data_IF_634034532808
#
_entry.id   IF_634034532808
#
_cell.length_a   1.000
_cell.length_b   1.000
_cell.length_c   1.000
_cell.angle_alpha   90.00
_cell.angle_beta   90.00
_cell.angle_gamma   90.00
#
_symmetry.space_group_name_H-M   'P 1'
#
loop_
_entity.id
_entity.type
_entity.pdbx_description
1 polymer ?
#
# COMPACT_ATOMS: atom_id res chain seq x y z
N UNK A 1 -8.05 -4.59 -3.95
CA UNK A 1 -6.62 -4.57 -3.62
C UNK A 1 -6.81 -4.00 -5.26
N UNK A 2 -5.95 -2.65 -5.35
CA UNK A 2 -5.89 -2.15 -7.00
C UNK A 2 -5.54 -3.38 -8.15
N UNK A 3 -3.79 -3.37 -8.00
CA UNK A 3 -3.38 -4.14 -8.84
C UNK A 3 -4.31 -5.56 -9.01
N UNK A 4 -4.82 -6.24 -8.25
CA UNK A 4 -5.54 -7.33 -8.75
C UNK A 4 -6.52 -7.12 -9.21
N UNK A 5 -7.13 -5.88 -8.99
CA UNK A 5 -9.03 -5.45 -9.57
C UNK A 5 -8.53 -5.43 -10.80
N UNK A 6 -7.52 -4.37 -10.91
CA UNK A 6 -6.98 -4.63 -12.67
C UNK A 6 -6.76 -5.37 -13.62
N UNK A 7 -6.63 -6.96 -12.75
CA UNK A 7 -6.92 -7.90 -14.07
C UNK A 7 -8.19 -7.84 -14.53
N UNK A 8 -9.19 -7.85 -13.90
CA UNK A 8 -10.24 -7.52 -13.97
C UNK A 8 -11.50 -6.12 -14.94
N UNK A 9 -10.34 -5.05 -14.24
CA UNK A 9 -11.24 -3.88 -14.60
C UNK A 9 -9.53 -3.07 -14.96
N UNK A 10 -8.95 -2.76 -15.66
CA UNK A 10 -7.39 -2.44 -16.17
C UNK A 10 -7.40 -0.66 -15.88
N UNK A 11 -8.35 -0.08 -16.48
CA UNK A 11 -8.72 0.83 -16.11
C UNK A 11 -9.31 1.76 -14.69
N UNK A 12 -9.62 0.94 -13.88
CA UNK A 12 -9.67 1.39 -12.62
C UNK A 12 -9.23 2.71 -11.82
N UNK A 13 -9.28 4.19 -11.22
CA UNK A 13 -8.25 4.52 -11.12
C UNK A 13 -7.86 4.55 -9.72
N UNK A 14 -6.63 5.09 -9.28
CA UNK A 14 -6.40 5.05 -8.20
C UNK A 14 -7.05 5.64 -7.04
N UNK A 15 -7.76 7.29 -7.42
CA UNK A 15 -9.00 7.71 -6.15
C UNK A 15 -9.64 6.75 -5.94
N UNK A 16 -10.08 6.15 -6.56
CA UNK A 16 -11.53 4.83 -5.96
C UNK A 16 -10.94 4.43 -4.51
N UNK A 17 -9.26 4.36 -4.00
CA UNK A 17 -8.97 4.09 -3.09
C UNK A 17 -9.17 4.77 -2.14
N UNK A 18 -9.34 5.97 -2.05
CA UNK A 18 -9.18 7.39 -1.32
C UNK A 18 -10.26 7.68 -0.89
N UNK A 19 -11.69 6.99 -1.19
CA UNK A 19 -13.48 7.08 -0.80
C UNK A 19 -13.20 6.29 0.43
N UNK A 20 -14.52 6.65 1.27
CA UNK A 20 -15.39 6.27 2.63
C UNK A 20 -14.13 5.72 3.54
N UNK A 21 -14.29 4.78 4.42
CA UNK A 21 -13.94 4.22 5.64
C UNK A 21 -12.29 3.63 5.20
N UNK A 22 -11.83 3.46 4.02
CA UNK A 22 -11.01 2.69 3.31
C UNK A 22 -9.64 3.37 3.82
N UNK A 23 -8.24 2.17 3.48
CA UNK A 23 -7.28 2.93 3.99
C UNK A 23 -6.88 4.33 3.47
N UNK A 24 -6.95 4.23 2.41
CA UNK A 24 -6.52 5.40 1.83
C UNK A 24 -7.77 6.58 1.53
N UNK A 25 -8.88 6.10 2.84
CA UNK A 25 -10.10 7.12 3.16
C UNK A 25 -9.40 8.59 4.15
N UNK A 26 -10.19 9.56 3.57
CA UNK A 26 -9.76 10.78 4.29
C UNK A 26 -9.52 10.74 6.17
N UNK A 27 -10.96 9.66 6.37
CA UNK A 27 -10.84 9.14 7.76
C UNK A 27 -9.33 8.56 8.45
N UNK A 28 -9.12 7.66 7.65
CA UNK A 28 -7.57 7.26 8.13
C UNK A 28 -6.35 7.70 8.25
N UNK A 29 -6.82 8.30 6.71
CA UNK A 29 -5.75 9.30 6.34
C UNK A 29 -4.62 10.09 7.45
N UNK A 30 -6.15 11.56 8.01
CA UNK A 30 -6.08 11.91 9.05
C UNK A 30 -5.89 11.22 10.18
N UNK A 31 -6.10 9.77 10.47
CA UNK A 31 -6.12 9.11 11.94
C UNK A 31 -3.96 8.99 11.56
N UNK A 32 -3.75 8.22 10.39
CA UNK A 32 -2.34 8.13 10.38
C UNK A 32 -1.42 9.22 10.57
N UNK A 33 -1.70 10.14 9.90
CA UNK A 33 -0.75 11.87 9.85
C UNK A 33 -0.81 12.49 11.53
N UNK A 34 -2.15 12.25 12.04
CA UNK A 34 -2.31 12.18 13.72
C UNK A 34 -0.60 11.64 14.07
N UNK A 35 -1.22 10.55 14.09
CA UNK A 35 -0.27 9.75 14.98
C UNK A 35 0.99 9.84 15.08
N UNK A 36 1.51 10.01 13.35
CA UNK A 36 3.07 10.69 13.05
C UNK A 36 3.29 11.94 13.92
N UNK A 37 2.37 13.00 13.11
CA UNK A 37 2.45 14.36 14.19
C UNK A 37 2.65 14.20 15.86
N UNK A 38 2.09 13.84 16.66
CA UNK A 38 2.27 13.71 17.90
C UNK A 38 3.36 13.03 18.31
N UNK A 39 3.54 11.67 17.68
CA UNK A 39 4.98 11.09 18.34
C UNK A 39 5.99 11.33 17.40
N UNK A 40 6.29 12.42 17.48
CA UNK A 40 7.64 13.48 16.07
C UNK A 40 8.39 13.90 17.62
N UNK A 41 9.74 13.99 16.83
CA UNK A 41 10.34 14.73 17.79
C UNK A 41 10.29 16.09 17.62
N UNK A 42 10.12 16.96 18.15
CA UNK A 42 9.34 18.19 17.48
C UNK A 42 10.45 19.60 17.38
N UNK A 43 12.02 18.62 17.73
CA UNK A 43 13.09 19.83 17.60
C UNK A 43 13.82 19.51 16.36
N UNK A 44 13.46 18.49 15.81
CA UNK A 44 13.78 18.45 14.09
C UNK A 44 12.95 18.29 12.89
N UNK A 45 11.46 17.94 13.45
CA UNK A 45 10.62 17.24 12.82
C UNK A 45 11.10 16.11 11.45
N UNK A 46 12.06 15.32 11.79
CA UNK A 46 12.40 14.53 10.40
C UNK A 46 12.51 13.32 10.70
N UNK A 47 11.40 12.84 11.92
CA UNK A 47 10.67 11.48 12.04
C UNK A 47 9.82 11.75 13.52
N UNK A 48 9.34 10.35 13.66
CA UNK A 48 8.90 9.77 15.17
C UNK A 48 9.29 9.34 15.84
N UNK A 49 9.81 9.76 16.70
CA UNK A 49 10.73 9.28 17.86
C UNK A 49 10.16 8.39 18.84
N UNK A 50 9.05 8.87 19.58
CA UNK A 50 8.42 8.47 20.36
C UNK A 50 7.34 9.20 20.85
N UNK A 51 6.50 8.74 21.19
CA UNK A 51 5.26 8.99 21.79
C UNK A 51 5.08 9.52 23.32
N UNK A 52 6.02 10.72 23.97
CA UNK A 52 5.97 11.00 24.86
C UNK A 52 4.56 11.63 25.48
N UNK A 53 3.96 10.91 26.85
CA UNK A 53 2.62 11.14 27.27
C UNK A 53 3.11 12.27 28.56
N UNK A 54 3.12 13.40 28.68
CA UNK A 54 3.54 13.81 30.20
C UNK A 54 2.96 13.35 31.18
N UNK A 55 3.13 13.57 32.38
CA UNK A 55 3.08 12.78 33.79
C UNK A 55 1.97 13.90 34.28
N UNK A 56 1.04 12.75 34.01
CA UNK A 56 -0.91 12.80 34.51
C UNK A 56 -1.23 13.31 33.58
N UNK A 57 -0.98 13.17 31.99
CA UNK A 57 -1.94 13.50 31.07
C UNK A 57 -2.12 12.10 30.53
N UNK A 58 -2.76 11.95 29.77
CA UNK A 58 -3.43 10.73 28.24
C UNK A 58 -3.00 10.98 27.20
N UNK A 59 -3.13 9.93 26.35
CA UNK A 59 -2.99 9.98 25.11
C UNK A 59 -3.86 11.04 24.57
N UNK A 60 -5.70 11.34 24.91
CA UNK A 60 -6.48 12.35 24.34
C UNK A 60 -5.87 13.71 24.67
N UNK A 61 -4.82 13.85 25.94
CA UNK A 61 -4.84 15.48 26.19
C UNK A 61 -3.16 15.75 25.09
N UNK A 62 -2.90 14.73 24.47
CA UNK A 62 -1.51 14.70 23.61
C UNK A 62 -2.15 14.82 22.33
N UNK A 63 -3.56 14.03 22.26
CA UNK A 63 -4.16 14.48 20.39
C UNK A 63 -5.05 16.02 20.64
N UNK A 64 -5.16 16.80 21.62
CA UNK A 64 -5.97 17.67 21.56
C UNK A 64 -5.79 18.88 19.99
N UNK A 65 -4.69 19.27 20.48
CA UNK A 65 -4.38 20.53 19.34
C UNK A 65 -4.20 19.59 18.23
N UNK A 66 -4.31 18.26 18.11
CA UNK A 66 -4.77 17.80 16.64
C UNK A 66 -6.09 17.63 16.20
N UNK A 67 -6.65 17.33 17.12
CA UNK A 67 -8.11 16.74 17.22
C UNK A 67 -9.37 17.59 17.45
N UNK A 68 -8.81 18.87 17.84
CA UNK A 68 -9.90 20.01 17.82
C UNK A 68 -10.08 20.88 16.29
N UNK A 69 -11.25 20.16 15.52
CA UNK A 69 -11.37 20.36 14.64
C UNK A 69 -12.23 22.00 14.33
N UNK A 70 -12.96 22.19 15.46
CA UNK A 70 -13.89 23.30 15.71
C UNK A 70 -12.99 24.55 15.53
N UNK A 71 -11.96 24.33 16.12
CA UNK A 71 -10.68 25.70 16.05
C UNK A 71 -9.65 25.30 15.96
N UNK A 72 -9.16 24.70 14.45
CA UNK A 72 -8.17 24.18 14.48
C UNK A 72 -6.30 24.80 15.35
N UNK A 73 -6.22 24.23 16.27
CA UNK A 73 -4.68 24.33 16.87
C UNK A 73 -3.60 24.52 15.47
N UNK A 74 -2.53 24.86 16.18
CA UNK A 74 -1.04 25.09 14.88
C UNK A 74 -0.60 23.05 14.52
N UNK A 75 -0.72 22.75 15.48
CA UNK A 75 -0.24 21.31 14.72
C UNK A 75 -1.66 20.64 14.04
N UNK A 76 -2.98 20.94 13.82
CA UNK A 76 -3.65 20.74 13.00
C UNK A 76 -3.34 21.38 11.73
N UNK A 77 -2.72 22.55 11.43
CA UNK A 77 -2.80 23.33 10.92
C UNK A 77 -1.22 23.46 9.88
N UNK A 78 -0.47 22.91 11.05
CA UNK A 78 1.11 22.24 10.08
C UNK A 78 1.05 21.25 9.95
N UNK A 79 0.28 20.28 10.28
CA UNK A 79 0.44 19.02 10.25
C UNK A 79 0.88 17.97 8.80
N UNK A 80 0.36 18.57 7.19
CA UNK A 80 0.61 18.25 5.87
C UNK A 80 2.03 18.47 5.93
N UNK A 81 2.58 19.93 6.59
CA UNK A 81 3.69 20.36 6.09
C UNK A 81 4.77 19.49 7.19
N UNK A 82 4.50 18.97 8.23
CA UNK A 82 5.19 18.22 9.57
C UNK A 82 5.69 16.66 8.81
N UNK A 83 4.22 16.38 7.87
CA UNK A 83 4.33 15.03 7.55
C UNK A 83 5.18 14.84 6.32
N UNK A 84 5.00 15.63 5.33
CA UNK A 84 5.96 16.56 4.16
C UNK A 84 7.29 16.02 4.85
N UNK A 85 7.49 17.13 5.33
CA UNK A 85 9.20 16.82 6.01
C UNK A 85 9.89 15.44 6.28
N UNK A 86 8.43 14.85 7.33
CA UNK A 86 9.18 13.32 7.25
C UNK A 86 9.15 12.70 6.52
N UNK A 87 8.67 12.93 5.56
CA UNK A 87 8.71 12.05 4.29
C UNK A 87 9.93 12.28 3.52
N UNK A 88 10.38 13.29 3.72
CA UNK A 88 11.71 13.90 3.58
C UNK A 88 11.76 14.85 2.09
N UNK A 89 10.91 15.98 2.40
CA UNK A 89 9.97 16.97 1.45
C UNK A 89 10.90 18.15 1.91
N UNK A 90 11.48 18.55 0.80
CA UNK A 90 12.35 20.21 0.79
C UNK A 90 11.56 21.19 0.43
N UNK A 91 11.01 22.02 1.26
CA UNK A 91 10.31 22.65 1.08
C UNK A 91 11.04 23.93 0.26
N UNK A 92 10.52 24.53 -0.77
CA UNK A 92 10.69 25.93 -1.58
C UNK A 92 9.72 26.84 -1.52
N UNK A 93 9.30 27.56 -0.70
CA UNK A 93 7.98 28.04 -0.88
C UNK A 93 6.86 27.16 -0.40
N UNK A 94 5.40 27.08 -1.58
CA UNK A 94 4.64 26.61 -0.50
C UNK A 94 4.29 24.95 -1.53
N UNK A 95 5.50 24.48 -2.45
CA UNK A 95 5.94 23.33 -2.29
C UNK A 95 7.02 22.69 -2.27
N UNK A 96 6.78 21.89 -2.75
CA UNK A 96 8.12 20.47 -2.46
C UNK A 96 9.05 21.01 -3.31
N UNK A 97 10.17 21.26 -3.80
CA UNK A 97 11.08 21.15 -4.41
C UNK A 97 11.42 19.99 -4.97
N UNK A 98 11.58 18.93 -4.13
CA UNK A 98 11.76 17.72 -4.50
C UNK A 98 10.30 16.61 -5.07
N UNK A 99 9.15 17.25 -5.49
CA UNK A 99 7.93 16.17 -5.17
C UNK A 99 7.99 15.16 -5.91
N UNK A 100 8.66 14.98 -6.97
CA UNK A 100 8.60 14.09 -8.07
C UNK A 100 9.50 12.78 -7.47
N UNK A 101 10.88 13.44 -7.04
CA UNK A 101 11.64 12.20 -6.06
C UNK A 101 10.63 11.95 -5.01
N UNK A 102 9.92 12.52 -4.30
CA UNK A 102 9.00 11.55 -3.08
C UNK A 102 7.88 11.20 -3.68
N UNK A 103 7.37 11.06 -4.87
CA UNK A 103 6.52 9.95 -5.25
C UNK A 103 7.39 8.92 -6.15
N UNK A 104 8.44 9.21 -6.09
CA UNK A 104 8.49 7.51 -6.74
C UNK A 104 9.60 6.76 -5.73
N UNK A 105 9.79 7.43 -4.71
CA UNK A 105 10.88 6.94 -3.04
C UNK A 105 9.10 6.02 -2.52
N UNK A 106 8.41 7.20 -2.56
CA UNK A 106 6.45 6.32 -2.11
C UNK A 106 6.20 5.29 -3.13
N UNK A 107 6.34 5.69 -3.77
CA UNK A 107 5.81 4.61 -4.79
C UNK A 107 6.68 3.01 -4.56
N UNK A 108 7.79 3.23 -4.43
CA UNK A 108 8.90 2.25 -4.08
C UNK A 108 8.42 1.26 -3.34
N UNK A 109 8.09 2.06 -2.03
CA UNK A 109 8.05 1.25 -0.83
C UNK A 109 6.35 0.79 -0.86
N UNK A 110 5.61 1.82 -1.43
CA UNK A 110 4.20 0.71 -1.40
C UNK A 110 4.11 -0.18 -2.32
N UNK A 111 5.20 -0.46 -3.37
CA UNK A 111 4.99 -1.64 -4.29
C UNK A 111 5.71 -2.66 -2.97
N UNK A 112 6.41 -2.34 -2.63
CA UNK A 112 7.39 -3.63 -2.09
C UNK A 112 5.94 -3.65 -0.78
N UNK A 113 5.60 -3.12 -0.28
CA UNK A 113 4.43 -3.45 0.91
C UNK A 113 3.79 -4.03 0.32
N UNK A 114 2.76 -3.22 -1.32
CA UNK A 114 2.04 -4.14 -1.43
C UNK A 114 1.79 -5.18 -2.24
N UNK A 115 3.25 -5.89 -2.65
CA UNK A 115 3.77 -7.01 -2.98
C UNK A 115 3.41 -8.24 -1.62
N UNK A 116 3.65 -8.17 -1.09
CA UNK A 116 3.87 -8.86 0.56
C UNK A 116 2.47 -8.71 1.17
N UNK A 117 1.38 -7.25 1.09
CA UNK A 117 -0.37 -7.50 1.32
C UNK A 117 -0.74 -8.38 0.51
N UNK A 118 -0.68 -7.96 -0.72
CA UNK A 118 -1.74 -8.78 -1.73
C UNK A 118 -1.38 -10.08 -1.90
N UNK A 119 -0.30 -10.84 -1.63
CA UNK A 119 0.79 -12.40 -1.20
C UNK A 119 -0.05 -12.87 0.09
N UNK A 120 -0.32 -12.10 1.04
CA UNK A 120 -0.78 -12.25 2.33
C UNK A 120 -2.36 -12.07 2.11
N UNK A 121 -3.21 -11.30 1.33
CA UNK A 121 -4.41 -11.60 1.15
C UNK A 121 -5.13 -12.61 0.20
N UNK A 122 -4.07 -12.76 -0.64
CA UNK A 122 -4.53 -14.41 -1.42
C UNK A 122 -4.72 -15.44 -0.84
N UNK A 123 -3.46 -15.51 0.36
CA UNK A 123 -3.40 -16.60 1.00
C UNK A 123 -4.71 -16.66 2.28
N UNK A 124 -4.86 -15.67 2.78
CA UNK A 124 -5.95 -15.45 3.67
C UNK A 124 -7.44 -16.08 3.14
N UNK A 125 -7.49 -15.32 1.63
CA UNK A 125 -8.55 -15.91 0.46
C UNK A 125 -8.74 -17.33 0.35
N UNK A 126 -7.92 -18.06 0.38
CA UNK A 126 -7.84 -19.56 -0.53
C UNK A 126 -7.36 -18.94 -2.03
N UNK A 127 -6.94 -17.93 -2.16
CA UNK A 127 -7.23 -17.28 -3.45
C UNK A 127 -5.52 -17.16 -4.16
N UNK A 128 -4.46 -18.04 -3.49
CA UNK A 128 -3.04 -17.79 -3.83
C UNK A 128 -2.92 -18.78 -5.09
N UNK A 129 -2.23 -18.38 -6.33
CA UNK A 129 -2.24 -19.22 -7.07
C UNK A 129 -0.93 -17.86 -8.23
N UNK A 130 0.05 -18.76 -8.67
CA UNK A 130 1.00 -17.92 -9.30
C UNK A 130 0.32 -17.10 -10.34
N UNK A 131 -0.29 -17.56 -11.26
CA UNK A 131 -0.63 -17.00 -12.69
C UNK A 131 -1.73 -15.75 -11.99
N UNK A 132 -2.20 -15.54 -10.67
CA UNK A 132 -3.34 -14.42 -10.24
C UNK A 132 -2.25 -13.85 -9.76
N UNK A 133 -1.21 -13.90 -8.92
CA UNK A 133 -0.53 -13.49 -8.41
C UNK A 133 0.48 -12.66 -9.20
N UNK A 134 1.73 -13.33 -10.37
CA UNK A 134 1.72 -12.53 -11.40
C UNK A 134 0.80 -11.51 -12.38
N UNK A 135 -0.08 -12.29 -12.59
CA UNK A 135 -0.90 -11.00 -13.49
C UNK A 135 -1.32 -9.65 -12.35
N UNK A 136 -1.19 -9.87 -11.30
CA UNK A 136 -1.50 -8.55 -10.33
C UNK A 136 -0.57 -8.01 -10.23
N UNK A 137 0.85 -8.55 -9.79
CA UNK A 137 2.35 -7.67 -10.10
C UNK A 137 2.38 -6.93 -11.29
N UNK A 138 2.22 -7.53 -12.32
CA UNK A 138 2.56 -6.68 -13.70
C UNK A 138 1.47 -5.46 -13.50
N UNK A 139 0.67 -4.89 -12.51
CA UNK A 139 0.11 -3.84 -12.36
C UNK A 139 0.34 -3.23 -10.71
N UNK A 140 1.14 -3.70 -10.26
CA UNK A 140 1.72 -3.01 -9.02
C UNK A 140 2.34 -2.04 -9.09
N UNK A 141 3.55 -1.55 -9.44
CA UNK A 141 4.15 -0.62 -9.63
C UNK A 141 3.84 0.59 -10.60
N UNK A 142 2.59 0.47 -11.78
CA UNK A 142 2.28 1.56 -11.97
C UNK A 142 0.82 1.97 -10.80
N UNK A 143 0.44 1.25 -10.43
CA UNK A 143 -0.57 1.23 -8.97
C UNK A 143 -0.31 1.84 -7.93
N UNK A 144 0.84 1.55 -7.66
CA UNK A 144 1.37 2.14 -6.81
C UNK A 144 2.47 3.21 -6.53
N UNK A 145 2.53 3.99 -8.19
CA UNK A 145 3.43 5.28 -8.87
C UNK A 145 1.79 6.41 -8.50
N UNK A 146 0.28 5.82 -8.76
CA UNK A 146 -0.48 6.63 -9.00
C UNK A 146 -1.33 6.78 -7.21
N UNK A 147 -0.78 5.66 -6.73
CA UNK A 147 -0.90 5.96 -4.89
C UNK A 147 -0.61 6.95 -4.60
N UNK A 148 0.42 6.36 -5.00
CA UNK A 148 1.87 7.82 -4.37
C UNK A 148 1.63 9.55 -4.23
N UNK A 149 1.36 9.34 -6.03
CA UNK A 149 0.86 10.33 -6.46
C UNK A 149 -0.33 11.26 -5.97
N UNK A 150 -1.61 10.55 -5.77
CA UNK A 150 -2.81 10.85 -5.25
C UNK A 150 -2.34 10.99 -3.83
N UNK A 151 -1.79 10.54 -3.00
CA UNK A 151 -1.03 10.86 -1.70
C UNK A 151 -0.47 12.17 -1.24
N UNK A 152 0.77 12.34 -2.24
CA UNK A 152 1.53 13.25 -2.19
C UNK A 152 0.49 14.66 -2.65
N UNK A 153 0.03 14.73 -3.87
CA UNK A 153 -1.08 15.61 -4.16
C UNK A 153 -1.80 16.06 -3.14
N UNK A 154 -2.34 15.09 -2.29
CA UNK A 154 -3.79 15.45 -0.69
C UNK A 154 -2.64 16.29 0.16
N UNK A 155 -1.72 15.95 0.34
CA UNK A 155 -0.67 16.31 0.97
C UNK A 155 -0.36 18.22 0.72
N UNK A 156 0.46 17.77 -0.49
CA UNK A 156 0.45 19.10 -1.00
C UNK A 156 -0.46 20.44 -1.12
N UNK A 157 -1.61 19.93 -1.61
CA UNK A 157 -2.96 20.66 -1.02
C UNK A 157 -3.20 21.10 -0.30
N UNK A 158 -3.28 20.40 1.06
CA UNK A 158 -3.58 20.51 2.25
C UNK A 158 -2.48 21.27 2.92
N UNK A 159 -1.21 21.72 2.50
CA UNK A 159 -0.18 22.37 3.16
C UNK A 159 -0.35 23.82 2.63
N UNK A 160 -0.69 23.84 1.21
CA UNK A 160 -1.25 25.02 0.58
C UNK A 160 -2.24 25.73 1.03
N UNK A 161 -3.41 25.37 1.25
CA UNK A 161 -4.43 25.50 1.98
C UNK A 161 -5.20 25.31 3.80
N UNK A 162 -3.86 25.48 4.99
CA UNK A 162 -4.04 25.11 6.00
C UNK A 162 -5.41 24.77 6.32
N UNK A 163 -5.48 24.20 7.34
CA UNK A 163 -6.62 23.75 8.30
C UNK A 163 -7.77 22.86 7.48
N UNK A 164 -7.93 23.40 6.47
CA UNK A 164 -8.75 22.38 5.24
C UNK A 164 -8.31 20.45 5.56
N UNK A 165 -9.28 19.32 5.25
CA UNK A 165 -9.13 18.28 5.40
C UNK A 165 -8.02 17.42 4.55
N UNK A 166 -7.35 16.84 4.88
CA UNK A 166 -6.46 16.00 4.17
C UNK A 166 -7.81 14.77 3.26
N UNK A 167 -7.89 15.13 2.23
CA UNK A 167 -8.58 14.25 1.22
C UNK A 167 -7.58 14.36 -0.37
N UNK A 168 -7.91 13.07 -1.03
CA UNK A 168 -8.04 12.90 -2.36
C UNK A 168 -8.50 13.39 -2.99
N UNK A 169 -8.08 14.51 -4.28
CA UNK A 169 -8.78 15.07 -5.07
C UNK A 169 -8.76 14.92 -6.20
N UNK A 170 -9.93 15.04 -7.45
CA UNK A 170 -9.62 14.85 -8.92
C UNK A 170 -8.99 16.18 -9.30
N UNK A 171 -8.23 16.21 -10.23
CA UNK A 171 -8.72 14.54 -11.14
C UNK A 171 -7.34 13.81 -10.69
N UNK A 172 -7.72 12.59 -11.06
CA UNK A 172 -7.05 10.95 -10.73
C UNK A 172 -5.67 10.90 -11.71
N UNK A 173 -4.23 10.66 -11.45
CA UNK A 173 -3.20 10.05 -12.39
C UNK A 173 -3.65 9.72 -13.41
N UNK A 174 -3.33 9.56 -14.31
CA UNK A 174 -3.59 8.40 -15.33
C UNK A 174 -3.30 7.04 -15.03
N UNK A 175 -4.03 6.57 -15.44
CA UNK A 175 -3.97 5.01 -15.05
C UNK A 175 -2.71 4.39 -15.90
N UNK A 176 -1.68 3.71 -15.19
CA UNK A 176 -0.31 3.45 -15.67
C UNK A 176 -1.22 1.65 -16.33
N UNK A 177 -0.25 1.88 -17.59
CA UNK A 177 -0.63 0.36 -18.53
C UNK A 177 -0.07 -0.72 -17.90
N UNK A 178 -0.37 -2.07 -17.74
CA UNK A 178 0.11 -2.62 -17.32
C UNK A 178 1.61 -3.34 -17.83
N UNK A 179 2.60 -3.44 -17.16
CA UNK A 179 3.86 -4.08 -17.27
C UNK A 179 4.09 -5.24 -17.61
N UNK A 180 5.05 -4.81 -18.73
CA UNK A 180 5.69 -6.70 -19.78
C UNK A 180 6.07 -7.41 -18.80
N UNK A 181 6.85 -7.21 -18.02
CA UNK A 181 7.35 -7.96 -16.80
C UNK A 181 7.14 -7.65 -15.40
N UNK A 182 7.42 -8.88 -14.41
CA UNK A 182 7.40 -8.65 -13.02
C UNK A 182 8.74 -8.04 -12.52
N UNK A 183 9.03 -6.74 -11.63
CA UNK A 183 10.17 -6.49 -10.97
C UNK A 183 9.65 -6.54 -9.56
N UNK A 184 8.51 -6.57 -9.36
CA UNK A 184 8.25 -6.97 -7.91
C UNK A 184 8.46 -7.90 -7.24
N UNK A 185 8.50 -8.47 -6.08
CA UNK A 185 8.08 -9.38 -5.54
C UNK A 185 8.39 -10.88 -6.71
N UNK A 186 9.30 -10.91 -7.48
CA UNK A 186 9.41 -11.58 -8.45
C UNK A 186 10.09 -12.91 -7.56
N UNK A 187 10.98 -12.81 -6.39
CA UNK A 187 11.59 -13.95 -5.82
C UNK A 187 10.44 -15.03 -5.38
N UNK A 188 9.71 -14.22 -4.46
CA UNK A 188 8.48 -14.96 -3.65
C UNK A 188 7.75 -15.94 -5.18
N UNK A 189 6.62 -15.20 -6.03
CA UNK A 189 6.47 -15.61 -7.28
C UNK A 189 6.70 -17.11 -7.95
N UNK A 190 8.22 -16.71 -7.87
CA UNK A 190 9.71 -17.97 -8.61
C UNK A 190 8.98 -18.88 -7.34
N UNK A 191 9.16 -18.48 -6.02
CA UNK A 191 9.54 -19.86 -5.10
C UNK A 191 8.06 -20.30 -5.33
N UNK A 192 6.58 -19.68 -5.31
CA UNK A 192 5.15 -20.15 -5.19
C UNK A 192 5.11 -20.72 -6.63
N UNK A 193 5.49 -20.68 -7.88
CA UNK A 193 5.66 -21.65 -9.23
C UNK A 193 6.43 -23.09 -8.96
N UNK A 194 7.16 -22.90 -8.24
CA UNK A 194 8.10 -24.08 -8.62
C UNK A 194 7.45 -25.21 -7.46
N UNK A 195 6.85 -24.22 -6.56
CA UNK A 195 6.30 -24.93 -5.51
C UNK A 195 4.77 -25.94 -5.80
N UNK A 196 4.26 -25.03 -6.91
CA UNK A 196 2.47 -25.32 -7.44
C UNK A 196 3.14 -26.38 -8.42
N UNK A 197 4.13 -26.40 -9.42
CA UNK A 197 4.87 -27.50 -10.44
C UNK A 197 5.44 -28.80 -9.52
N UNK A 198 5.83 -28.56 -8.31
CA UNK A 198 6.22 -29.85 -7.47
C UNK A 198 4.84 -30.66 -7.29
N UNK A 199 4.36 -29.67 -7.27
CA UNK A 199 2.42 -30.41 -6.45
C UNK A 199 2.51 -30.98 -7.65
N UNK A 200 2.03 -30.47 -9.07
CA UNK A 200 1.14 -31.15 -10.23
C UNK A 200 2.02 -32.45 -10.38
N UNK A 201 3.61 -32.31 -10.52
CA UNK A 201 3.85 -33.04 -10.71
C UNK A 201 3.86 -34.74 -10.00
N UNK A 202 3.77 -34.35 -8.63
CA UNK A 202 3.73 -35.01 -7.50
C UNK A 202 2.15 -35.97 -7.93
N UNK A 203 1.14 -35.06 -7.95
CA UNK A 203 -0.33 -35.30 -8.69
C UNK A 203 -0.08 -36.77 -9.85
N UNK A 204 0.50 -35.92 -10.94
CA UNK A 204 0.70 -37.08 -11.73
C UNK A 204 1.07 -38.30 -11.71
N UNK A 205 2.65 -38.12 -11.12
CA UNK A 205 3.01 -39.77 -10.19
C UNK A 205 2.21 -40.53 -9.40
N UNK A 206 1.19 -39.84 -8.46
CA UNK A 206 0.03 -40.20 -7.91
C UNK A 206 -0.87 -41.36 -8.83
N UNK A 207 -1.15 -40.32 -9.75
CA UNK A 207 -1.84 -40.79 -11.26
C UNK A 207 -1.69 -42.31 -11.64
N UNK A 208 -0.33 -41.61 -12.48
CA UNK A 208 0.68 -42.79 -12.83
C UNK A 208 0.43 -44.37 -12.28
N UNK A 209 0.70 -43.66 -10.70
CA UNK A 209 0.62 -45.28 -9.39
C UNK A 209 -0.37 -46.10 -9.57
N UNK A 210 -1.42 -45.04 -9.57
CA UNK A 210 -2.79 -45.48 -9.82
C UNK A 210 -3.68 -46.57 -10.42
N UNK A 211 -3.09 -45.93 -11.87
CA UNK A 211 -3.04 -46.67 -13.32
C UNK A 211 -2.04 -47.85 -13.40
N UNK A 212 -1.42 -47.76 -13.09
CA UNK A 212 -0.14 -49.34 -12.71
C UNK A 212 -0.77 -49.91 -11.52
N UNK A 213 -0.98 -49.79 -10.64
CA UNK A 213 -1.88 -50.79 -9.40
C UNK A 213 -2.95 -51.23 -10.36
N UNK A 214 -3.98 -50.60 -10.96
CA UNK A 214 -5.34 -51.04 -11.80
C UNK A 214 -4.78 -52.02 -12.91
N UNK A 215 -3.83 -52.14 -13.16
CA UNK A 215 -3.26 -52.70 -14.59
C UNK A 215 -3.11 -53.81 -14.04
N UNK A 216 -2.59 -53.83 -12.43
CA UNK A 216 -1.58 -55.46 -12.33
C UNK A 216 -2.90 -55.74 -12.20
N UNK A 217 -3.62 -55.23 -11.03
CA UNK A 217 -4.72 -56.34 -10.80
C UNK A 217 -5.65 -57.25 -11.71
N UNK A 218 -5.84 -55.79 -12.55
CA UNK A 218 -6.65 -56.68 -13.86
C UNK A 218 -6.08 -57.92 -14.59
N UNK A 219 -4.81 -57.79 -14.71
CA UNK A 219 -4.14 -58.60 -15.80
C UNK A 219 -3.27 -59.84 -15.29
N UNK A 220 -2.83 -59.82 -13.65
CA UNK A 220 -1.80 -60.59 -12.69
C UNK A 220 -2.75 -61.28 -11.78
N UNK A 221 -4.26 -61.10 -11.32
CA UNK A 221 -4.85 -61.26 -10.21
C UNK A 221 -4.37 -60.92 -8.49
N UNK A 222 -3.52 -59.73 -8.53
CA UNK A 222 -3.17 -59.47 -7.50
C UNK A 222 -4.43 -58.86 -6.60
#
# INVERSE_FOLDING_TARGET
>A
MLAKDRESSPNSPALTRFVGLNFGGSNNLEGDVAGYVVARDKSDDEGPSALEIPEGKLIADVLEEYLSPGSPGSEWKSRCTVFLKMLGGEFKGATPGNRDELIEKLADQVADFGSIYLLNRLRQNNQLKASLLEASYLHLVGAAKEVAQVFVDALVYSHANQGVRLQARPPAPPVTPKAKQVTVGSSLLSSIKAKENLEKGAKEAEKVLQEAENWLKKNLGF
#
